data_IF_319160448333
#
_entry.id   IF_319160448333
#
_cell.length_a   1.000
_cell.length_b   1.000
_cell.length_c   1.000
_cell.angle_alpha   90.00
_cell.angle_beta   90.00
_cell.angle_gamma   90.00
#
_symmetry.space_group_name_H-M   'P 1'
#
loop_
_entity.id
_entity.type
_entity.pdbx_description
1 polymer ?
#
# COMPACT_ATOMS: atom_id res chain seq x y z
N UNK A 1 16.45 -12.96 6.39
CA UNK A 1 15.44 -14.10 5.19
C UNK A 1 16.25 -15.34 5.22
N UNK A 2 15.88 -16.82 5.43
CA UNK A 2 16.58 -17.96 5.05
C UNK A 2 16.43 -18.80 3.91
N UNK A 3 16.88 -19.06 3.32
CA UNK A 3 16.78 -19.74 2.07
C UNK A 3 16.04 -21.49 1.87
N UNK A 4 15.48 -21.20 1.10
CA UNK A 4 14.72 -22.60 0.98
C UNK A 4 15.58 -23.70 0.05
N UNK A 5 15.14 -24.82 0.00
CA UNK A 5 16.12 -25.71 -0.84
C UNK A 5 14.57 -26.20 -1.31
N UNK A 6 15.07 -26.79 -2.57
CA UNK A 6 14.42 -27.49 -3.59
C UNK A 6 12.76 -27.68 -2.97
N UNK A 7 12.59 -28.77 -2.05
CA UNK A 7 11.54 -29.25 -0.96
C UNK A 7 10.79 -28.04 -0.57
N UNK A 8 11.08 -26.67 -0.40
CA UNK A 8 10.56 -26.09 0.49
C UNK A 8 11.11 -25.45 1.77
N UNK A 9 12.25 -26.74 2.49
CA UNK A 9 12.51 -26.74 3.55
C UNK A 9 13.57 -25.66 3.85
N UNK A 10 13.44 -25.07 5.06
CA UNK A 10 15.11 -24.31 5.17
C UNK A 10 16.35 -24.88 4.73
N UNK A 11 16.94 -24.39 4.04
CA UNK A 11 18.36 -24.37 3.76
C UNK A 11 19.40 -24.22 5.04
N UNK A 12 19.92 -24.80 5.73
CA UNK A 12 20.56 -24.52 7.10
C UNK A 12 22.32 -24.54 6.74
N UNK A 13 22.47 -24.94 5.17
CA UNK A 13 24.12 -24.69 4.68
C UNK A 13 24.38 -23.41 4.39
N UNK A 14 22.87 -22.31 3.64
CA UNK A 14 23.20 -21.65 3.81
C UNK A 14 23.10 -20.45 4.33
N UNK A 15 23.74 -19.11 4.10
CA UNK A 15 23.89 -17.98 5.63
C UNK A 15 22.40 -17.64 5.36
N UNK A 16 22.10 -16.73 6.07
CA UNK A 16 20.67 -16.10 6.49
C UNK A 16 21.42 -15.05 5.34
N UNK A 17 20.20 -14.15 4.70
CA UNK A 17 20.41 -13.09 4.06
C UNK A 17 19.47 -11.89 4.73
N UNK A 18 20.60 -11.00 5.18
CA UNK A 18 20.10 -9.67 6.43
C UNK A 18 20.30 -8.44 5.38
N UNK A 19 19.34 -7.40 5.62
CA UNK A 19 18.96 -6.29 4.70
C UNK A 19 18.69 -6.61 3.51
N UNK A 20 18.35 -7.16 2.92
CA UNK A 20 17.70 -7.20 1.82
C UNK A 20 16.37 -6.32 1.35
N UNK A 21 16.91 -5.96 0.26
CA UNK A 21 16.11 -4.31 -0.24
C UNK A 21 15.03 -5.45 -0.69
N UNK A 22 13.50 -4.12 -0.43
CA UNK A 22 12.55 -4.30 -0.52
C UNK A 22 12.16 -4.57 -2.18
N UNK A 23 10.79 -5.04 -2.69
CA UNK A 23 10.57 -5.19 -4.18
C UNK A 23 9.94 -4.04 -4.23
N UNK A 24 10.41 -3.52 -5.52
CA UNK A 24 10.06 -2.05 -6.01
C UNK A 24 9.37 -2.05 -7.10
N UNK A 25 7.87 -2.50 -7.45
CA UNK A 25 7.41 -2.62 -8.46
C UNK A 25 7.33 -1.09 -9.56
N UNK A 26 7.17 -0.22 -8.70
CA UNK A 26 7.27 1.20 -9.53
C UNK A 26 8.24 2.25 -8.24
N UNK A 27 8.98 2.83 -8.96
CA UNK A 27 10.01 3.59 -7.93
C UNK A 27 10.72 4.81 -9.15
N UNK A 28 11.62 5.53 -8.39
CA UNK A 28 12.51 6.34 -8.88
C UNK A 28 13.04 7.15 -7.53
N UNK A 29 13.67 8.63 -7.50
CA UNK A 29 14.03 8.97 -6.51
C UNK A 29 12.52 9.79 -5.84
N UNK A 30 12.42 9.56 -4.54
CA UNK A 30 11.46 9.93 -4.00
C UNK A 30 10.25 9.27 -4.04
N UNK A 31 10.31 8.10 -4.79
CA UNK A 31 8.64 7.97 -5.51
C UNK A 31 8.95 5.95 -5.17
N UNK A 32 7.56 5.60 -4.99
CA UNK A 32 7.20 4.30 -5.35
C UNK A 32 6.26 4.07 -4.59
N UNK A 33 6.48 2.48 -4.33
CA UNK A 33 5.43 1.52 -3.73
C UNK A 33 5.62 0.77 -2.66
N UNK A 34 5.92 0.92 -1.37
CA UNK A 34 6.59 0.05 -0.64
C UNK A 34 5.68 -1.03 0.37
N UNK A 35 5.76 -1.87 0.43
CA UNK A 35 5.54 -2.83 1.13
C UNK A 35 6.39 -4.20 2.02
N UNK A 36 6.38 -4.01 3.39
CA UNK A 36 7.03 -5.04 3.86
C UNK A 36 5.89 -6.63 3.74
N UNK A 37 6.83 -7.67 2.72
CA UNK A 37 5.70 -8.93 3.57
C UNK A 37 5.61 -9.35 4.76
N UNK A 38 4.88 -10.02 5.09
CA UNK A 38 4.53 -10.35 6.79
C UNK A 38 5.75 -11.74 6.85
N UNK A 39 6.07 -11.36 8.17
CA UNK A 39 6.90 -12.97 8.35
C UNK A 39 6.24 -13.96 7.82
N UNK A 40 7.26 -14.87 7.62
CA UNK A 40 6.86 -16.36 7.17
C UNK A 40 6.27 -15.68 5.42
N UNK A 41 5.95 -15.21 5.27
CA UNK A 41 6.07 -14.85 3.78
C UNK A 41 6.91 -15.22 2.80
N UNK A 42 6.76 -16.11 1.85
CA UNK A 42 7.57 -16.83 0.85
C UNK A 42 7.87 -15.84 -0.19
N UNK A 43 9.44 -15.56 -0.38
CA UNK A 43 9.73 -14.70 -1.59
C UNK A 43 10.36 -14.80 -3.05
N UNK A 44 10.75 -14.70 -3.62
CA UNK A 44 11.33 -14.95 -4.64
C UNK A 44 13.45 -14.02 -4.57
N UNK A 45 13.84 -14.60 -4.37
CA UNK A 45 15.74 -13.69 -3.92
C UNK A 45 16.57 -13.37 -5.12
N UNK A 46 17.08 -12.58 -5.62
CA UNK A 46 17.87 -12.15 -6.52
C UNK A 46 19.10 -11.91 -6.17
N UNK A 47 20.02 -12.04 -7.35
CA UNK A 47 21.43 -11.61 -6.98
C UNK A 47 21.73 -10.39 -7.91
N UNK A 48 21.99 -9.48 -7.56
CA UNK A 48 22.12 -8.34 -9.04
C UNK A 48 23.54 -8.47 -9.56
N UNK A 49 23.70 -8.71 -11.03
CA UNK A 49 24.89 -8.76 -11.58
C UNK A 49 25.25 -10.52 -10.95
N UNK A 50 24.51 -10.85 -10.95
CA UNK A 50 25.21 -12.57 -10.30
C UNK A 50 26.32 -12.78 -8.88
N UNK A 51 25.79 -11.63 -8.29
CA UNK A 51 26.94 -11.21 -6.95
C UNK A 51 25.88 -11.82 -6.37
N UNK A 52 26.83 -12.68 -5.26
CA UNK A 52 25.84 -13.25 -4.18
C UNK A 52 25.86 -12.31 -2.85
N UNK A 53 26.85 -11.44 -3.21
CA UNK A 53 26.82 -10.01 -1.91
C UNK A 53 25.71 -9.16 -2.36
N UNK A 54 24.83 -9.57 -3.15
CA UNK A 54 23.83 -8.29 -3.68
C UNK A 54 22.44 -8.75 -3.71
N UNK A 55 22.13 -9.35 -3.03
CA UNK A 55 20.42 -10.26 -2.74
C UNK A 55 19.61 -8.23 -2.74
N UNK A 56 18.37 -9.09 -3.91
CA UNK A 56 17.32 -8.21 -3.87
C UNK A 56 16.02 -9.09 -3.35
N UNK A 57 15.33 -8.57 -2.63
CA UNK A 57 13.72 -9.47 -3.31
C UNK A 57 13.18 -9.07 -4.66
N UNK A 58 12.87 -9.96 -5.64
CA UNK A 58 11.97 -9.60 -7.08
C UNK A 58 10.50 -9.44 -6.52
N UNK A 59 10.03 -11.00 -6.08
CA UNK A 59 8.57 -11.35 -6.37
C UNK A 59 8.24 -11.44 -5.09
N UNK A 60 6.77 -11.56 -4.74
CA UNK A 60 6.94 -11.87 -3.04
C UNK A 60 5.30 -13.56 -3.66
N UNK A 61 6.07 -14.41 -3.14
CA UNK A 61 4.96 -15.65 -3.41
C UNK A 61 3.57 -15.18 -2.88
N UNK A 62 2.13 -15.43 -2.98
CA UNK A 62 0.57 -15.10 -2.06
C UNK A 62 0.73 -16.43 -1.59
N UNK A 63 1.20 -18.14 -1.67
CA UNK A 63 0.74 -19.00 -1.25
C UNK A 63 0.83 -19.05 0.47
N UNK A 64 -0.42 -19.82 0.74
CA UNK A 64 -0.35 -19.47 2.01
C UNK A 64 -1.49 -17.82 2.51
N UNK A 65 -1.35 -17.22 1.93
CA UNK A 65 -1.67 -15.60 2.22
C UNK A 65 -3.50 -15.51 1.74
N UNK A 66 -4.08 -14.71 2.61
CA UNK A 66 -5.18 -14.44 2.48
C UNK A 66 -5.51 -13.17 1.10
N UNK A 67 -5.96 -13.34 0.26
CA UNK A 67 -5.86 -12.13 -0.84
C UNK A 67 -6.64 -11.24 -0.77
N UNK A 68 -6.42 -9.72 -1.00
CA UNK A 68 -7.80 -9.45 -1.57
C UNK A 68 -9.11 -9.66 -2.51
N UNK A 69 -10.31 -9.49 -2.40
CA UNK A 69 -11.12 -9.98 -3.28
C UNK A 69 -11.02 -9.04 -4.14
N UNK A 70 -10.59 -8.77 -5.30
CA UNK A 70 -10.85 -7.82 -6.51
C UNK A 70 -11.18 -8.81 -8.29
N UNK A 71 -12.82 -8.01 -7.78
CA UNK A 71 -13.16 -8.60 -9.03
C UNK A 71 -12.70 -7.72 -10.41
N UNK A 72 -13.05 -8.57 -11.54
CA UNK A 72 -12.82 -7.71 -12.80
C UNK A 72 -13.09 -6.70 -13.05
N UNK A 73 -12.13 -5.25 -13.30
CA UNK A 73 -11.77 -4.55 -14.00
C UNK A 73 -11.93 -3.43 -12.26
N UNK A 74 -11.73 -4.11 -11.37
CA UNK A 74 -11.59 -3.40 -9.71
C UNK A 74 -9.68 -3.32 -9.56
N UNK A 75 -9.31 -2.25 -9.06
CA UNK A 75 -7.95 -2.27 -8.43
C UNK A 75 -8.18 -1.76 -7.52
N UNK A 76 -6.94 -2.42 -6.08
CA UNK A 76 -7.42 -2.05 -5.25
C UNK A 76 -5.79 -2.13 -4.45
N UNK A 77 -5.43 -0.83 -3.77
CA UNK A 77 -4.45 -0.64 -2.78
C UNK A 77 -5.06 -0.57 -1.36
N UNK A 78 -4.33 -1.62 -0.55
CA UNK A 78 -5.28 -2.19 0.83
C UNK A 78 -3.96 -3.02 1.83
N UNK A 79 -4.09 -2.25 2.98
CA UNK A 79 -3.68 -3.02 4.40
C UNK A 79 -4.27 -3.89 4.77
N UNK A 80 -5.62 -4.08 4.46
CA UNK A 80 -6.77 -4.67 5.14
C UNK A 80 -8.05 -4.58 4.70
N UNK A 81 -8.84 -5.65 4.67
CA UNK A 81 -10.28 -5.35 4.17
C UNK A 81 -10.96 -4.08 4.79
N UNK A 82 -10.33 -3.82 6.09
CA UNK A 82 -10.98 -2.60 6.38
C UNK A 82 -10.36 -1.25 6.37
N UNK A 83 -9.34 -1.60 5.81
CA UNK A 83 -8.15 -0.28 5.17
C UNK A 83 -7.61 -0.36 3.49
N UNK A 84 -8.05 0.14 2.81
CA UNK A 84 -8.34 0.28 1.69
C UNK A 84 -8.63 1.54 0.56
N UNK A 85 -8.04 1.47 -0.14
CA UNK A 85 -8.26 2.17 -1.46
C UNK A 85 -8.78 1.55 -2.46
N UNK A 86 -9.83 1.80 -3.38
CA UNK A 86 -10.32 1.12 -4.44
C UNK A 86 -11.15 1.92 -5.14
N UNK A 87 -10.87 1.47 -6.57
CA UNK A 87 -11.10 1.74 -7.76
C UNK A 87 -11.97 0.47 -8.00
N UNK A 88 -13.66 0.55 -8.76
CA UNK A 88 -14.42 -0.11 -9.20
C UNK A 88 -14.20 -0.03 -10.63
N UNK A 89 -14.83 -1.26 -11.43
CA UNK A 89 -15.24 -1.59 -13.00
C UNK A 89 -15.91 0.04 -13.25
N UNK A 90 -16.86 0.70 -13.01
CA UNK A 90 -17.16 1.84 -13.36
C UNK A 90 -16.91 3.37 -13.09
N UNK A 91 -15.38 3.03 -12.30
CA UNK A 91 -14.35 3.99 -11.71
C UNK A 91 -14.92 4.97 -10.84
N UNK A 92 -15.30 4.40 -9.95
CA UNK A 92 -15.65 5.15 -8.49
C UNK A 92 -14.69 4.56 -7.54
N UNK A 93 -14.28 5.70 -6.65
CA UNK A 93 -13.10 5.50 -5.79
C UNK A 93 -14.18 5.18 -4.19
N UNK A 94 -13.39 4.60 -3.91
CA UNK A 94 -13.47 4.55 -2.24
C UNK A 94 -12.17 4.45 -1.26
N UNK A 95 -12.22 5.52 -0.39
CA UNK A 95 -11.28 5.50 0.35
C UNK A 95 -12.03 4.79 1.82
N UNK A 96 -10.94 3.87 2.39
CA UNK A 96 -11.91 3.05 3.29
C UNK A 96 -10.61 3.05 4.66
N UNK A 97 -10.67 3.41 5.96
CA UNK A 97 -10.09 2.97 6.63
C UNK A 97 -11.52 2.58 8.02
N UNK A 98 -10.53 2.05 9.40
CA UNK A 98 -10.91 1.83 10.67
C UNK A 98 -10.04 2.97 11.26
N UNK A 99 -9.20 3.38 11.21
CA UNK A 99 -8.50 4.22 11.70
C UNK A 99 -8.29 5.76 11.56
N UNK A 100 -7.47 6.99 11.46
CA UNK A 100 -7.18 8.36 10.81
C UNK A 100 -6.75 8.51 10.04
N UNK A 101 -7.68 9.40 8.95
CA UNK A 101 -7.17 10.23 7.55
C UNK A 101 -6.93 11.13 8.31
N UNK A 102 -5.23 11.60 7.72
CA UNK A 102 -5.41 13.05 7.49
C UNK A 102 -4.44 13.79 6.19
N UNK A 103 -4.85 14.57 5.71
CA UNK A 103 -4.64 15.11 4.97
C UNK A 103 -3.62 16.35 5.01
N UNK A 104 -2.79 16.56 4.19
CA UNK A 104 -1.69 17.46 4.41
C UNK A 104 -1.38 18.05 3.34
N UNK A 105 -1.78 19.77 3.02
CA UNK A 105 -1.69 20.09 2.30
C UNK A 105 -1.31 21.81 2.13
N UNK A 106 -0.04 22.40 1.20
CA UNK A 106 -0.85 24.08 0.56
C UNK A 106 -1.96 24.21 0.47
N UNK A 107 -2.35 23.80 -0.44
CA UNK A 107 -3.58 23.57 -0.64
C UNK A 107 -4.69 22.91 -1.26
N UNK A 108 -6.15 22.86 -0.58
CA UNK A 108 -6.52 21.85 -0.80
C UNK A 108 -7.67 22.32 -1.14
N UNK A 109 -8.51 21.35 -2.67
CA UNK A 109 -9.67 21.68 -3.29
C UNK A 109 -10.38 20.82 -3.94
N UNK A 110 -11.93 21.37 -3.32
CA UNK A 110 -12.61 20.40 -3.99
C UNK A 110 -14.08 20.37 -4.72
N UNK A 111 -13.84 20.06 -5.76
CA UNK A 111 -15.22 20.22 -6.70
C UNK A 111 -16.18 19.52 -6.87
N UNK A 112 -17.30 19.05 -6.74
CA UNK A 112 -18.33 18.17 -6.53
C UNK A 112 -19.62 18.83 -6.73
N UNK A 113 -20.60 18.49 -7.93
CA UNK A 113 -21.49 18.60 -7.50
C UNK A 113 -22.70 18.55 -6.64
N UNK A 114 -22.24 17.26 -5.98
CA UNK A 114 -22.78 16.82 -4.21
C UNK A 114 -21.95 16.72 -3.40
N UNK A 115 -21.99 17.36 -2.72
CA UNK A 115 -20.84 17.11 -0.89
C UNK A 115 -21.37 16.74 0.01
N UNK A 116 -21.37 15.43 0.29
CA UNK A 116 -22.38 14.58 1.76
C UNK A 116 -21.22 14.40 2.78
N UNK A 117 -20.99 15.09 3.93
CA UNK A 117 -20.45 15.03 4.98
C UNK A 117 -21.31 14.59 6.42
N UNK A 118 -21.02 14.24 7.00
CA UNK A 118 -21.70 13.53 8.24
C UNK A 118 -20.60 13.75 9.74
N UNK A 119 -21.10 13.82 10.68
CA UNK A 119 -19.93 13.66 11.76
C UNK A 119 -20.45 13.62 12.71
N UNK A 120 -20.36 12.80 14.06
CA UNK A 120 -20.80 13.33 15.31
C UNK A 120 -20.50 14.58 15.95
N UNK A 121 -19.08 15.25 15.59
CA UNK A 121 -18.46 15.90 16.22
C UNK A 121 -17.29 16.66 14.80
N UNK A 122 -17.73 18.09 14.82
CA UNK A 122 -17.04 18.41 13.86
C UNK A 122 -15.83 19.74 14.70
N UNK A 123 -15.20 20.23 14.30
CA UNK A 123 -14.42 21.48 14.64
C UNK A 123 -13.53 22.10 13.50
N UNK A 124 -13.47 23.37 13.21
CA UNK A 124 -12.99 23.83 12.16
C UNK A 124 -12.29 25.02 12.73
N UNK A 125 -11.21 25.24 12.54
CA UNK A 125 -9.95 26.69 13.21
C UNK A 125 -9.55 26.85 11.55
N UNK A 126 -10.16 28.55 11.80
CA UNK A 126 -9.20 29.08 10.57
C UNK A 126 -8.68 30.68 11.09
N UNK A 127 -7.19 30.41 11.02
CA UNK A 127 -6.65 31.71 11.23
C UNK A 127 -6.84 33.06 10.63
N UNK A 128 -7.47 33.00 9.42
CA UNK A 128 -7.78 34.51 8.77
C UNK A 128 -9.11 34.53 8.63
N UNK A 129 -9.63 34.13 7.67
CA UNK A 129 -10.64 33.99 6.84
C UNK A 129 -11.34 32.79 5.92
N UNK A 130 -12.57 32.91 6.70
CA UNK A 130 -13.65 31.83 5.92
C UNK A 130 -14.87 32.42 5.29
N UNK A 131 -15.02 32.09 3.89
CA UNK A 131 -15.82 32.54 3.19
C UNK A 131 -16.91 31.31 2.90
N UNK A 132 -18.25 31.67 3.01
CA UNK A 132 -19.25 30.54 2.78
C UNK A 132 -20.27 30.96 1.82
N UNK A 133 -20.86 30.94 0.70
CA UNK A 133 -21.97 31.40 -0.36
C UNK A 133 -22.68 30.17 -0.38
N UNK A 134 -24.00 30.08 0.40
CA UNK A 134 -25.10 28.99 0.61
C UNK A 134 -26.57 30.07 -0.75
N UNK A 135 -26.11 28.49 -1.65
CA UNK A 135 -27.37 29.25 -2.34
C UNK A 135 -28.67 29.17 -2.32
N UNK A 136 -29.87 28.83 -2.46
CA UNK A 136 -31.05 28.38 -2.16
C UNK A 136 -31.73 29.12 -3.24
#
# INVERSE_FOLDING_TARGET
MQVMGPDGEIDTTLPVLVSVPLPMPVGGDEMGFFAFPEEGTSVVVCFAYGLLHKPYIQTILPHGLTLPKVPKGDQVWQHSDAVQQRVDADGNWLRKTDGKIQDQAIEREVDAMTNTESFQNHTRTVDDHSTESVGG
#
